data_IF_649200841165
#
_entry.id   IF_649200841165
#
_cell.length_a   1.000
_cell.length_b   1.000
_cell.length_c   1.000
_cell.angle_alpha   90.00
_cell.angle_beta   90.00
_cell.angle_gamma   90.00
#
_symmetry.space_group_name_H-M   'P 1'
#
loop_
_entity.id
_entity.type
_entity.pdbx_description
1 polymer ?
#
# COMPACT_ATOMS: atom_id res chain seq x y z
N UNK A 1 10.00 -21.12 25.96
CA UNK A 1 10.80 -20.52 24.72
C UNK A 1 9.81 -19.60 24.04
N UNK A 2 10.04 -18.53 23.69
CA UNK A 2 9.61 -17.26 22.93
C UNK A 2 9.08 -17.90 21.65
N UNK A 3 8.50 -17.05 20.84
CA UNK A 3 8.28 -17.48 19.31
C UNK A 3 9.60 -17.14 18.64
N UNK A 4 10.31 -18.40 18.14
CA UNK A 4 11.70 -18.34 17.84
C UNK A 4 11.54 -18.30 16.44
N UNK A 5 10.32 -19.02 15.33
CA UNK A 5 9.98 -19.43 14.10
C UNK A 5 8.38 -19.44 14.43
N UNK A 6 7.98 -18.58 12.95
CA UNK A 6 6.63 -18.97 12.45
C UNK A 6 6.81 -19.05 10.84
N UNK A 7 6.14 -19.51 10.11
CA UNK A 7 5.56 -19.50 8.88
C UNK A 7 4.86 -18.28 8.62
N UNK A 8 3.89 -17.75 9.74
CA UNK A 8 2.74 -16.93 9.55
C UNK A 8 3.33 -15.38 10.08
N UNK A 9 4.37 -15.29 10.40
CA UNK A 9 5.10 -13.83 11.32
C UNK A 9 6.06 -13.97 11.21
N UNK A 10 6.62 -12.58 10.62
CA UNK A 10 7.78 -12.75 10.37
C UNK A 10 8.44 -11.68 11.85
N UNK A 11 9.27 -12.42 12.35
CA UNK A 11 9.98 -11.38 14.01
C UNK A 11 10.74 -10.86 13.23
N UNK A 12 11.00 -9.50 13.21
CA UNK A 12 12.07 -8.29 12.34
C UNK A 12 13.37 -8.59 13.33
N UNK A 13 14.72 -8.86 12.38
CA UNK A 13 16.10 -8.91 13.18
C UNK A 13 16.61 -7.57 12.55
N UNK A 14 17.57 -7.13 13.58
CA UNK A 14 18.09 -5.71 13.13
C UNK A 14 19.77 -6.11 12.46
N UNK A 15 20.22 -7.60 12.49
CA UNK A 15 21.34 -7.66 11.39
C UNK A 15 20.57 -7.55 9.73
N UNK A 16 19.17 -7.25 9.50
CA UNK A 16 18.75 -7.10 8.28
C UNK A 16 18.61 -5.66 7.80
N UNK A 17 19.40 -5.31 6.83
CA UNK A 17 19.54 -3.31 6.26
C UNK A 17 18.24 -2.89 6.00
N UNK A 18 16.96 -3.79 5.76
CA UNK A 18 15.73 -3.50 5.34
C UNK A 18 15.11 -2.84 6.38
N UNK A 19 15.29 -3.26 7.57
CA UNK A 19 14.81 -2.27 9.00
C UNK A 19 15.04 -1.48 9.55
N UNK A 20 14.96 -0.29 8.66
CA UNK A 20 15.67 0.87 8.81
C UNK A 20 15.28 1.24 10.28
N UNK A 21 14.11 0.73 11.62
CA UNK A 21 13.89 0.84 12.62
C UNK A 21 14.95 0.56 13.92
N UNK A 22 15.59 -0.37 13.02
CA UNK A 22 16.70 -1.24 13.79
C UNK A 22 17.72 -0.99 13.48
N UNK A 23 18.36 0.22 13.23
CA UNK A 23 19.34 0.87 12.85
C UNK A 23 19.73 1.50 14.07
N UNK A 24 19.09 2.07 14.95
CA UNK A 24 19.35 3.17 15.85
C UNK A 24 18.35 2.23 17.45
N UNK A 25 17.69 1.39 17.47
CA UNK A 25 17.18 0.76 18.81
C UNK A 25 16.63 -0.90 18.59
N UNK A 26 16.62 -1.53 19.68
CA UNK A 26 16.59 -2.83 19.82
C UNK A 26 14.91 -3.32 19.93
N UNK A 27 13.98 -4.51 19.69
CA UNK A 27 13.00 -4.57 19.64
C UNK A 27 12.96 -4.72 21.10
N UNK A 28 12.21 -4.05 22.03
CA UNK A 28 11.92 -3.96 23.52
C UNK A 28 10.88 -5.01 23.92
N UNK A 29 10.74 -6.08 24.06
CA UNK A 29 9.38 -7.05 24.06
C UNK A 29 8.70 -6.50 25.67
N UNK A 30 9.18 -6.36 27.04
CA UNK A 30 8.54 -6.05 27.82
C UNK A 30 8.56 -4.23 28.18
N UNK A 31 8.04 -4.30 28.89
CA UNK A 31 7.72 -2.80 29.47
C UNK A 31 8.45 -1.80 30.44
N UNK A 32 8.97 -0.73 29.86
CA UNK A 32 9.83 0.13 30.03
C UNK A 32 9.30 1.23 31.03
N UNK A 33 9.98 1.41 32.01
CA UNK A 33 9.67 2.59 33.26
C UNK A 33 10.86 3.52 33.48
N UNK A 34 10.24 4.91 33.02
CA UNK A 34 11.75 5.96 33.31
C UNK A 34 11.27 6.47 34.73
N UNK A 35 11.67 6.78 35.77
CA UNK A 35 11.48 6.89 37.01
C UNK A 35 9.87 6.51 37.97
N UNK A 36 9.51 5.29 37.32
CA UNK A 36 8.37 4.89 37.89
C UNK A 36 7.35 5.39 36.79
N UNK A 37 7.40 5.82 35.87
CA UNK A 37 6.22 6.01 34.84
C UNK A 37 6.83 5.08 33.54
N UNK A 38 5.36 4.49 33.20
CA UNK A 38 5.33 4.10 31.82
C UNK A 38 5.81 4.66 31.02
N UNK A 39 7.26 4.50 30.00
CA UNK A 39 7.41 4.98 29.18
C UNK A 39 7.10 3.88 27.69
N UNK A 40 6.96 2.90 27.69
CA UNK A 40 7.03 1.99 26.36
C UNK A 40 5.72 0.64 26.99
N UNK A 41 4.86 0.12 26.65
CA UNK A 41 3.98 -0.79 26.73
C UNK A 41 5.05 -2.18 26.19
N UNK A 42 6.01 -1.98 25.22
CA UNK A 42 6.74 -2.96 25.26
C UNK A 42 6.34 -3.56 23.97
N UNK A 43 6.74 -4.10 22.70
CA UNK A 43 6.16 -5.25 21.78
C UNK A 43 5.23 -6.23 22.12
N UNK A 44 5.28 -7.17 23.16
CA UNK A 44 4.55 -8.08 23.50
C UNK A 44 3.27 -7.83 23.16
N UNK A 45 3.07 -6.48 23.82
CA UNK A 45 1.46 -5.91 24.07
C UNK A 45 0.77 -5.39 23.09
N UNK A 46 1.80 -4.86 22.19
CA UNK A 46 1.56 -3.78 20.92
C UNK A 46 1.12 -4.76 19.73
N UNK A 47 1.64 -6.04 19.70
CA UNK A 47 1.03 -7.30 19.51
C UNK A 47 -0.12 -7.37 19.79
N UNK A 48 -0.08 -7.98 20.80
CA UNK A 48 -1.74 -8.33 21.47
C UNK A 48 -2.87 -7.48 21.43
N UNK A 49 -2.08 -6.33 21.44
CA UNK A 49 -3.78 -4.84 20.73
C UNK A 49 -4.13 -5.16 19.84
N UNK A 50 -3.07 -5.08 18.78
CA UNK A 50 -3.20 -5.36 17.64
C UNK A 50 -3.78 -6.57 17.36
N UNK A 51 -3.84 -7.76 17.58
CA UNK A 51 -4.64 -9.06 17.24
C UNK A 51 -6.22 -8.43 17.98
N UNK A 52 -6.15 -8.06 19.00
CA UNK A 52 -7.21 -7.95 19.69
C UNK A 52 -8.23 -7.07 18.73
N UNK A 53 -7.11 -6.09 18.51
CA UNK A 53 -8.14 -5.10 17.18
C UNK A 53 -8.35 -5.48 16.25
N UNK A 54 -7.92 -6.42 15.60
CA UNK A 54 -8.35 -7.08 13.88
C UNK A 54 -9.17 -7.99 14.15
N UNK A 55 -9.50 -8.92 15.35
CA UNK A 55 -10.47 -9.91 15.76
C UNK A 55 -11.51 -9.38 16.15
N UNK A 56 -11.66 -7.76 16.22
CA UNK A 56 -12.55 -6.73 16.30
C UNK A 56 -13.47 -7.73 17.87
N UNK A 57 -13.27 -8.27 18.72
CA UNK A 57 -13.90 -8.93 19.96
C UNK A 57 -14.55 -9.99 20.27
N UNK A 58 -14.61 -10.36 18.37
CA UNK A 58 -15.87 -11.50 18.34
C UNK A 58 -15.06 -13.04 18.05
N UNK A 59 -13.95 -12.55 17.32
CA UNK A 59 -13.20 -14.09 17.09
C UNK A 59 -12.82 -14.84 17.49
N UNK A 60 -12.53 -16.01 17.66
CA UNK A 60 -10.98 -16.81 18.27
C UNK A 60 -9.68 -16.74 17.87
N UNK A 61 -8.98 -16.77 18.45
CA UNK A 61 -7.72 -16.68 17.86
C UNK A 61 -6.97 -17.67 17.26
N UNK A 62 -7.95 -18.95 17.66
CA UNK A 62 -7.91 -20.79 16.91
C UNK A 62 -7.96 -20.56 15.35
N UNK A 63 -9.21 -19.45 14.98
CA UNK A 63 -9.00 -18.88 13.55
C UNK A 63 -9.15 -18.38 12.77
N UNK A 64 -8.21 -17.45 13.40
CA UNK A 64 -7.60 -16.53 12.50
C UNK A 64 -6.68 -16.66 11.47
N UNK A 65 -6.90 -16.24 10.19
CA UNK A 65 -6.20 -16.40 9.10
C UNK A 65 -5.42 -15.39 8.64
N UNK A 66 -4.16 -15.54 9.11
CA UNK A 66 -3.30 -14.21 8.77
C UNK A 66 -3.47 -14.29 7.16
N UNK A 67 -4.15 -12.88 6.17
CA UNK A 67 -4.61 -13.02 5.19
C UNK A 67 -5.12 -11.04 5.13
N UNK A 68 -4.55 -11.01 3.56
CA UNK A 68 -4.78 -9.57 3.32
C UNK A 68 -6.10 -9.17 3.11
N UNK A 69 -7.10 -9.95 2.71
CA UNK A 69 -8.63 -9.42 3.16
C UNK A 69 -9.03 -9.03 4.48
N UNK A 70 -8.45 -10.01 5.33
CA UNK A 70 -8.92 -9.55 6.81
C UNK A 70 -7.91 -7.90 7.40
N UNK A 71 -6.92 -7.70 6.70
CA UNK A 71 -6.00 -7.29 7.25
C UNK A 71 -6.83 -5.60 6.48
N UNK A 72 -7.65 -5.88 5.09
CA UNK A 72 -8.16 -4.20 4.71
C UNK A 72 -9.39 -4.39 5.54
N UNK A 73 -10.02 -4.86 5.86
CA UNK A 73 -11.33 -4.91 6.70
C UNK A 73 -11.14 -3.72 7.65
N UNK A 74 -9.73 -3.18 8.09
CA UNK A 74 -9.96 -2.50 9.35
C UNK A 74 -9.55 -1.14 9.03
N UNK A 75 -10.20 -0.81 9.98
CA UNK A 75 -10.40 0.93 10.36
C UNK A 75 -9.26 1.84 10.13
N UNK A 76 -8.41 1.50 11.08
CA UNK A 76 -7.23 2.22 11.17
C UNK A 76 -5.85 1.27 11.71
N UNK A 77 -5.02 1.06 10.66
CA UNK A 77 -4.23 0.65 10.41
C UNK A 77 -3.01 1.03 11.72
N UNK A 78 -2.95 2.28 11.83
CA UNK A 78 -1.98 2.83 13.29
C UNK A 78 -2.04 2.11 14.23
N UNK A 79 -3.14 0.98 15.02
CA UNK A 79 -3.20 0.15 15.74
C UNK A 79 -2.38 -0.85 15.80
N UNK A 80 -2.30 -1.36 14.37
CA UNK A 80 -1.36 -2.53 14.13
C UNK A 80 -0.08 -2.47 13.61
N UNK A 81 -0.21 -1.32 12.76
CA UNK A 81 1.62 -0.75 12.80
C UNK A 81 2.14 -0.31 13.63
N UNK A 82 2.01 -0.30 15.29
CA UNK A 82 2.52 -0.22 16.05
C UNK A 82 3.25 -1.62 16.95
N UNK A 83 2.59 -2.21 16.09
CA UNK A 83 3.52 -3.79 16.46
C UNK A 83 4.08 -3.56 15.30
N UNK A 84 5.98 -4.07 16.10
CA UNK A 84 6.86 -4.50 14.78
C UNK A 84 7.39 -5.63 14.26
N UNK A 85 6.31 -6.50 14.95
CA UNK A 85 6.22 -7.78 14.47
C UNK A 85 5.12 -7.84 13.18
N UNK A 86 3.74 -7.15 13.67
CA UNK A 86 2.94 -7.24 12.39
C UNK A 86 3.10 -6.07 11.36
N UNK A 87 3.85 -4.97 11.55
CA UNK A 87 4.32 -4.07 10.43
C UNK A 87 5.30 -5.25 9.66
N UNK A 88 5.92 -5.68 10.02
CA UNK A 88 6.95 -6.50 9.00
C UNK A 88 6.22 -7.66 8.69
N UNK A 89 5.18 -8.42 9.31
CA UNK A 89 4.69 -9.04 8.53
C UNK A 89 3.70 -8.51 7.27
N UNK A 90 2.76 -7.77 7.48
CA UNK A 90 2.31 -6.94 6.16
C UNK A 90 3.82 -6.69 5.43
N UNK A 91 4.70 -5.84 5.72
CA UNK A 91 5.57 -6.03 4.85
C UNK A 91 5.81 -6.56 3.84
N UNK A 92 6.17 -7.71 4.30
CA UNK A 92 6.58 -9.42 3.75
C UNK A 92 5.19 -9.70 2.99
N UNK A 93 3.89 -9.66 3.47
CA UNK A 93 2.75 -9.89 2.44
C UNK A 93 2.79 -8.99 1.32
N UNK A 94 2.94 -7.74 1.56
CA UNK A 94 2.99 -6.73 0.36
C UNK A 94 4.19 -6.86 -0.42
N UNK A 95 5.35 -7.37 -0.09
CA UNK A 95 6.33 -7.71 -1.04
C UNK A 95 6.15 -9.03 -2.00
N UNK A 96 5.43 -10.35 -1.52
CA UNK A 96 4.70 -11.25 -1.68
C UNK A 96 3.91 -10.68 -2.74
N UNK A 97 2.79 -10.37 -2.52
CA UNK A 97 1.53 -9.38 -3.69
C UNK A 97 2.37 -8.75 -4.74
N UNK A 98 3.40 -7.91 -4.97
CA UNK A 98 4.01 -7.10 -5.47
C UNK A 98 4.54 -7.89 -6.63
N UNK A 99 4.99 -9.14 -6.28
CA UNK A 99 5.79 -9.84 -6.85
C UNK A 99 4.35 -11.52 -7.64
N UNK A 100 3.71 -11.59 -7.16
CA UNK A 100 2.67 -11.93 -7.82
C UNK A 100 1.66 -11.41 -8.90
N UNK A 101 0.68 -12.77 -9.34
CA UNK A 101 0.70 -12.72 -10.56
C UNK A 101 -0.78 -11.50 -10.37
N UNK A 102 -1.04 -10.97 -8.73
CA UNK A 102 -2.35 -9.83 -8.75
C UNK A 102 -1.77 -8.41 -8.74
N UNK A 103 -0.61 -7.92 -8.38
CA UNK A 103 0.09 -6.65 -8.32
C UNK A 103 0.91 -6.33 -9.31
N UNK A 104 2.00 -7.89 -10.03
CA UNK A 104 3.34 -7.44 -10.85
C UNK A 104 2.94 -6.89 -12.04
N UNK A 105 3.74 -5.73 -12.04
CA UNK A 105 3.88 -4.98 -13.26
C UNK A 105 3.01 -3.88 -13.01
N UNK A 106 1.70 -3.69 -12.15
CA UNK A 106 0.81 -2.78 -12.04
C UNK A 106 1.86 -1.50 -11.11
N UNK A 107 2.63 -2.24 -10.21
CA UNK A 107 3.18 -1.38 -8.97
C UNK A 107 4.45 -0.60 -9.62
N UNK A 108 4.68 0.51 -9.69
CA UNK A 108 6.37 0.90 -10.14
C UNK A 108 7.19 0.62 -8.50
N UNK A 109 8.14 0.07 -9.03
CA UNK A 109 9.25 0.15 -7.89
C UNK A 109 10.01 1.67 -8.14
N UNK A 110 10.16 2.07 -6.70
CA UNK A 110 10.95 3.56 -6.18
C UNK A 110 12.38 3.16 -6.40
N UNK A 111 12.88 4.28 -7.60
CA UNK A 111 14.16 3.95 -7.41
C UNK A 111 15.17 3.53 -6.47
N UNK A 112 14.90 4.43 -5.05
CA UNK A 112 15.40 4.15 -4.10
C UNK A 112 14.98 3.19 -3.29
N UNK A 113 13.77 2.06 -3.77
CA UNK A 113 13.49 0.92 -3.37
C UNK A 113 12.42 1.46 -2.26
N UNK A 114 11.27 0.57 -2.01
CA UNK A 114 10.72 0.57 -1.02
C UNK A 114 11.08 0.82 0.31
N UNK A 115 9.92 1.65 1.28
CA UNK A 115 10.51 2.20 2.26
C UNK A 115 9.41 1.58 3.65
N UNK A 116 8.86 0.69 3.76
CA UNK A 116 7.96 0.02 4.22
C UNK A 116 7.81 0.51 6.02
N UNK A 117 8.76 0.35 6.14
CA UNK A 117 9.15 0.34 7.95
C UNK A 117 9.39 2.00 8.11
N UNK A 118 8.42 2.72 9.13
CA UNK A 118 8.54 3.90 10.12
C UNK A 118 9.97 4.34 10.35
N UNK A 119 10.39 5.22 10.61
CA UNK A 119 11.79 5.74 11.28
C UNK A 119 11.20 6.15 12.16
N UNK A 120 12.61 6.52 13.46
CA UNK A 120 12.40 7.68 14.40
C UNK A 120 12.39 8.55 13.71
N UNK A 121 13.00 8.94 12.86
CA UNK A 121 13.70 10.26 12.29
C UNK A 121 12.34 10.75 11.36
N UNK A 122 11.62 9.78 11.20
CA UNK A 122 10.22 10.42 10.25
C UNK A 122 9.91 11.94 11.19
N UNK A 123 9.82 11.59 12.38
CA UNK A 123 9.55 13.50 13.61
C UNK A 123 10.12 14.14 13.58
N UNK A 124 11.06 14.20 12.95
CA UNK A 124 12.48 15.18 13.43
C UNK A 124 11.69 17.00 12.69
N UNK A 125 11.64 17.89 13.92
CA UNK A 125 11.53 19.14 13.79
C UNK A 125 12.08 19.33 12.51
N UNK A 126 11.11 19.81 11.27
CA UNK A 126 11.57 20.46 10.23
C UNK A 126 11.51 19.31 8.77
N UNK A 127 11.18 17.96 8.72
CA UNK A 127 11.08 17.21 8.04
C UNK A 127 9.18 17.03 7.83
N UNK A 128 8.42 17.77 6.98
CA UNK A 128 7.15 17.78 6.82
C UNK A 128 6.96 17.08 5.62
N UNK A 129 6.57 15.59 5.44
CA UNK A 129 6.22 14.71 4.64
C UNK A 129 7.26 14.24 3.80
N UNK A 130 8.04 14.19 4.30
CA UNK A 130 9.00 13.27 3.72
C UNK A 130 9.45 11.61 3.83
N UNK A 131 9.18 11.16 3.33
CA UNK A 131 9.88 9.30 3.94
C UNK A 131 11.25 9.70 3.08
N UNK A 132 11.99 8.94 4.16
CA UNK A 132 13.56 9.40 4.42
C UNK A 132 14.05 8.84 3.00
N UNK A 133 14.53 9.60 1.86
CA UNK A 133 15.34 9.46 0.62
C UNK A 133 14.38 8.92 -0.79
N UNK A 134 12.95 9.01 -0.10
CA UNK A 134 11.82 9.16 -1.10
C UNK A 134 12.58 11.00 -2.09
N UNK A 135 12.28 10.89 -3.40
CA UNK A 135 11.77 11.71 -4.21
C UNK A 135 10.20 11.76 -4.34
N UNK A 136 9.52 13.20 -3.84
CA UNK A 136 8.57 13.18 -3.96
C UNK A 136 7.84 14.19 -2.86
N UNK A 137 7.43 15.62 -3.34
CA UNK A 137 6.57 16.41 -2.45
C UNK A 137 5.37 15.74 -2.01
N UNK A 138 4.87 15.71 -0.93
CA UNK A 138 3.88 15.17 -0.37
C UNK A 138 3.11 16.50 -0.30
N UNK A 139 1.66 16.37 -1.11
CA UNK A 139 0.71 18.00 -0.86
C UNK A 139 0.84 17.86 0.77
N UNK A 140 0.45 19.36 1.22
CA UNK A 140 0.84 19.99 2.55
C UNK A 140 -0.35 19.33 3.47
N UNK A 141 -1.46 18.28 3.04
CA UNK A 141 -2.56 17.22 4.06
C UNK A 141 -1.74 16.11 4.06
N UNK A 142 -1.17 15.46 3.11
CA UNK A 142 -0.42 13.97 3.42
C UNK A 142 0.76 14.00 4.06
N UNK A 143 0.26 13.08 5.36
CA UNK A 143 1.20 12.77 6.30
C UNK A 143 1.93 10.97 5.97
N UNK A 144 3.13 10.60 5.68
CA UNK A 144 3.63 9.60 5.04
C UNK A 144 4.62 9.20 6.10
N UNK A 145 4.60 8.49 7.43
CA UNK A 145 6.24 7.94 7.93
C UNK A 145 6.73 6.43 7.56
N UNK A 146 5.75 5.96 6.93
CA UNK A 146 6.47 4.75 5.79
C UNK A 146 5.49 4.48 4.84
N UNK A 147 5.85 4.13 3.52
CA UNK A 147 5.30 3.52 2.56
C UNK A 147 4.25 2.46 2.76
N UNK A 148 4.03 1.78 4.16
CA UNK A 148 3.78 0.48 3.79
C UNK A 148 2.39 1.37 4.59
N UNK A 149 2.05 2.07 5.63
CA UNK A 149 0.64 2.98 6.05
C UNK A 149 -0.04 3.30 4.93
N UNK A 150 0.47 4.16 4.13
CA UNK A 150 -0.27 4.76 2.73
C UNK A 150 -0.74 3.74 1.76
N UNK A 151 0.09 2.80 1.19
CA UNK A 151 -0.14 1.32 0.50
C UNK A 151 -0.95 1.03 1.32
N UNK A 152 -1.01 0.72 2.37
CA UNK A 152 -2.49 -0.20 2.87
C UNK A 152 -3.47 0.72 2.72
N UNK A 153 -3.58 1.61 3.22
CA UNK A 153 -4.72 3.05 2.90
C UNK A 153 -5.32 2.78 1.80
N UNK A 154 -4.12 3.12 0.69
CA UNK A 154 -4.23 3.04 -0.94
C UNK A 154 -5.04 1.76 -1.37
N UNK A 155 -4.70 0.89 -0.68
CA UNK A 155 -5.64 -0.71 -1.16
C UNK A 155 -6.64 -0.64 -0.57
N UNK A 156 -6.92 -0.34 0.35
CA UNK A 156 -8.36 -0.04 0.82
C UNK A 156 -9.69 0.91 0.45
N UNK A 157 -8.84 2.12 -0.39
CA UNK A 157 -9.70 2.76 -0.55
C UNK A 157 -9.87 2.77 -2.19
N UNK A 158 -9.10 2.27 -2.71
CA UNK A 158 -9.32 0.94 -3.95
C UNK A 158 -10.28 0.23 -3.81
N UNK A 159 -10.64 -0.32 -2.89
CA UNK A 159 -11.46 -1.91 -2.65
C UNK A 159 -13.01 -1.06 -2.46
N UNK A 160 -12.84 0.52 -2.01
CA UNK A 160 -14.03 1.17 -1.64
C UNK A 160 -14.21 1.51 -2.93
N UNK A 161 -13.58 1.92 -3.61
CA UNK A 161 -13.90 2.27 -5.05
C UNK A 161 -14.26 1.50 -6.03
N UNK A 162 -14.05 0.16 -5.32
CA UNK A 162 -14.52 -1.41 -6.59
C UNK A 162 -13.27 -1.90 -7.06
N UNK A 163 -12.30 -1.15 -7.07
CA UNK A 163 -10.85 -1.76 -7.69
C UNK A 163 -10.44 -2.87 -6.54
N UNK A 164 -10.49 -4.01 -6.63
CA UNK A 164 -10.11 -4.96 -5.74
C UNK A 164 -8.09 -5.15 -5.90
N UNK A 165 -7.14 -5.38 -5.00
CA UNK A 165 -6.37 -5.70 -5.08
C UNK A 165 -5.87 -6.77 -5.89
N UNK A 166 -6.35 -8.24 -5.93
CA UNK A 166 -6.39 -9.54 -6.17
C UNK A 166 -7.25 -9.20 -7.75
N UNK A 167 -7.89 -8.49 -8.44
CA UNK A 167 -8.36 -8.55 -9.69
C UNK A 167 -8.27 -7.16 -10.52
N UNK A 168 -7.38 -6.73 -10.45
CA UNK A 168 -7.03 -5.47 -10.86
C UNK A 168 -6.52 -6.14 -12.86
N UNK A 169 -7.42 -5.67 -13.88
CA UNK A 169 -7.35 -5.43 -14.97
C UNK A 169 -7.72 -4.30 -15.54
N UNK A 170 -7.78 -4.02 -17.04
CA UNK A 170 -8.20 -2.68 -17.76
C UNK A 170 -9.68 -2.22 -17.63
N UNK A 171 -10.53 -3.54 -17.41
CA UNK A 171 -11.44 -3.40 -17.28
C UNK A 171 -12.64 -3.50 -15.92
N UNK A 172 -11.81 -3.93 -14.67
CA UNK A 172 -12.13 -3.43 -13.35
C UNK A 172 -11.67 -1.71 -13.06
N UNK A 173 -10.74 -1.43 -13.75
CA UNK A 173 -10.24 -0.31 -13.51
C UNK A 173 -11.28 0.98 -14.08
N UNK A 174 -11.33 0.18 -15.66
CA UNK A 174 -13.11 0.62 -16.38
C UNK A 174 -14.16 1.36 -15.34
N UNK A 175 -14.58 -0.03 -15.30
CA UNK A 175 -15.50 -0.50 -14.39
C UNK A 175 -15.35 0.42 -13.56
N UNK A 176 -14.73 0.66 -12.32
CA UNK A 176 -14.24 1.26 -11.04
C UNK A 176 -15.17 3.33 -11.81
N UNK A 177 -13.90 3.20 -13.02
CA UNK A 177 -14.15 4.66 -13.20
C UNK A 177 -15.65 5.61 -13.44
N UNK A 178 -16.10 3.85 -14.04
CA UNK A 178 -17.53 4.31 -14.54
C UNK A 178 -18.77 4.27 -13.13
N UNK A 179 -18.14 4.18 -12.03
CA UNK A 179 -18.79 4.06 -11.12
C UNK A 179 -18.78 5.03 -9.90
N UNK A 180 -17.35 5.66 -9.42
CA UNK A 180 -16.96 6.92 -8.87
C UNK A 180 -15.61 6.87 -9.35
N UNK A 181 -15.18 7.75 -10.36
CA UNK A 181 -13.40 8.20 -10.87
C UNK A 181 -13.47 9.20 -9.58
N UNK A 182 -13.75 9.69 -9.05
CA UNK A 182 -13.44 10.98 -7.71
C UNK A 182 -12.92 9.82 -7.12
N UNK A 183 -13.87 8.91 -6.11
CA UNK A 183 -12.88 7.62 -5.22
C UNK A 183 -12.04 7.19 -5.88
N UNK A 184 -12.12 6.94 -6.75
CA UNK A 184 -10.54 5.73 -7.36
C UNK A 184 -9.88 6.90 -7.55
N UNK A 185 -9.74 8.06 -8.15
CA UNK A 185 -8.67 9.08 -8.11
C UNK A 185 -8.26 9.36 -6.65
N UNK A 186 -9.21 9.81 -5.61
CA UNK A 186 -8.27 9.84 -4.66
C UNK A 186 -7.48 8.67 -3.77
N UNK A 187 -8.26 7.23 -4.33
CA UNK A 187 -7.34 6.15 -3.60
C UNK A 187 -6.11 6.41 -4.20
N UNK A 188 -6.06 6.07 -5.40
CA UNK A 188 -4.72 6.17 -6.06
C UNK A 188 -3.75 7.38 -6.38
N UNK A 189 -4.42 8.86 -5.52
CA UNK A 189 -3.89 9.81 -5.45
C UNK A 189 -3.35 10.30 -3.69
N UNK A 190 -3.97 10.48 -3.19
CA UNK A 190 -4.09 10.97 -1.71
C UNK A 190 -3.29 10.21 -0.25
N UNK A 191 -3.17 8.63 -0.55
CA UNK A 191 -2.93 8.00 0.46
C UNK A 191 -1.87 7.33 0.31
N UNK A 192 -0.58 7.42 -0.78
CA UNK A 192 0.25 6.90 -1.17
C UNK A 192 1.47 7.14 -2.41
N UNK A 193 2.20 7.53 -1.67
CA UNK A 193 3.85 7.83 -2.73
C UNK A 193 3.88 7.30 -3.56
N UNK A 194 3.61 5.91 -3.37
CA UNK A 194 3.98 4.68 -4.26
C UNK A 194 2.99 4.61 -4.91
N UNK A 195 1.45 4.57 -4.89
CA UNK A 195 0.46 4.38 -5.82
C UNK A 195 0.30 5.72 -6.57
N UNK A 196 0.54 6.75 -6.68
CA UNK A 196 0.14 8.03 -6.69
C UNK A 196 1.99 7.73 -8.10
N UNK A 197 2.93 7.25 -7.85
CA UNK A 197 4.11 7.11 -8.67
C UNK A 197 3.55 6.03 -9.69
N UNK A 198 2.87 5.28 -9.32
CA UNK A 198 2.58 3.49 -10.02
C UNK A 198 1.47 4.30 -11.13
N UNK A 199 0.59 5.41 -11.08
CA UNK A 199 -0.54 5.38 -11.84
C UNK A 199 -0.33 5.03 -13.39
N UNK A 200 0.66 5.91 -13.80
CA UNK A 200 1.05 5.76 -15.37
C UNK A 200 1.74 4.19 -15.53
N UNK A 201 2.38 4.00 -14.59
CA UNK A 201 2.79 2.27 -14.77
C UNK A 201 1.63 1.11 -14.89
N UNK A 202 0.12 1.54 -14.13
CA UNK A 202 -1.06 0.62 -13.58
C UNK A 202 -1.98 0.43 -15.01
N UNK A 203 -1.97 2.08 -15.60
CA UNK A 203 -2.58 1.91 -16.98
C UNK A 203 -2.14 1.86 -17.76
N UNK A 204 -1.14 1.68 -18.35
CA UNK A 204 0.24 1.26 -19.15
C UNK A 204 0.08 -0.66 -19.46
N UNK A 205 0.18 -1.11 -18.29
CA UNK A 205 0.29 -2.43 -18.13
C UNK A 205 -1.17 -3.03 -18.30
N UNK A 206 -2.28 -2.66 -17.70
CA UNK A 206 -3.81 -2.59 -18.04
C UNK A 206 -4.00 -2.80 -19.53
N UNK A 207 -3.16 -1.83 -20.47
CA UNK A 207 -3.57 -1.37 -21.25
C UNK A 207 -3.10 -2.57 -22.54
N UNK A 208 -1.95 -2.60 -22.08
CA UNK A 208 -0.59 -4.09 -23.02
C UNK A 208 -1.58 -5.26 -22.62
N UNK A 209 -2.26 -5.81 -21.39
CA UNK A 209 -2.81 -6.88 -21.34
C UNK A 209 -3.84 -6.90 -22.01
N UNK A 210 -4.81 -6.21 -21.76
CA UNK A 210 -6.02 -5.91 -22.66
C UNK A 210 -6.13 -5.76 -24.07
N UNK A 211 -4.99 -5.18 -24.70
CA UNK A 211 -5.26 -5.51 -26.49
C UNK A 211 -3.92 -6.55 -26.71
N UNK A 212 -3.33 -7.65 -25.86
CA UNK A 212 -2.77 -8.60 -25.96
C UNK A 212 -3.80 -9.78 -26.87
N UNK A 213 -3.05 -9.64 -28.49
CA UNK A 213 -3.79 -10.84 -28.67
C UNK A 213 -5.36 -10.02 -30.05
N UNK A 214 -5.21 -8.67 -29.63
CA UNK A 214 -6.94 -7.49 -30.02
C UNK A 214 -6.25 -7.46 -31.56
N UNK A 215 -6.73 -7.09 -32.47
CA UNK A 215 -6.72 -6.52 -33.60
C UNK A 215 -7.41 -5.02 -33.50
N UNK A 216 -6.66 -4.12 -33.56
CA UNK A 216 -7.66 -2.96 -33.42
C UNK A 216 -7.55 -2.22 -34.65
N UNK A 217 -8.54 -1.41 -35.25
CA UNK A 217 -8.04 -0.47 -36.77
C UNK A 217 -7.06 0.02 -36.54
N UNK A 218 -6.39 0.76 -37.30
CA UNK A 218 -5.50 1.48 -37.09
C UNK A 218 -5.30 2.98 -37.08
N UNK A 219 -7.19 3.52 -37.17
CA UNK A 219 -7.54 4.91 -36.52
C UNK A 219 -7.53 5.33 -35.01
N UNK A 220 -7.32 3.49 -34.38
CA UNK A 220 -7.54 4.14 -33.05
C UNK A 220 -5.94 4.08 -32.29
N UNK A 221 -5.84 5.08 -31.60
CA UNK A 221 -4.75 5.68 -30.83
C UNK A 221 -4.20 5.06 -29.76
N UNK A 222 -3.36 4.26 -29.42
CA UNK A 222 -3.36 3.06 -27.83
C UNK A 222 -2.87 4.24 -26.87
N UNK A 223 -3.61 4.80 -25.92
CA UNK A 223 -2.86 5.48 -24.86
C UNK A 223 -1.44 5.21 -24.36
N UNK A 224 -0.67 5.96 -24.91
CA UNK A 224 1.11 6.16 -23.94
C UNK A 224 1.16 7.01 -22.55
N UNK A 225 0.82 6.47 -21.48
CA UNK A 225 1.07 7.26 -20.17
C UNK A 225 2.55 7.52 -19.53
N UNK A 226 2.28 8.53 -19.31
CA UNK A 226 3.68 9.06 -18.52
C UNK A 226 3.87 9.57 -16.94
N UNK A 227 4.74 9.76 -16.42
CA UNK A 227 4.57 10.21 -15.06
C UNK A 227 3.90 11.54 -14.81
N UNK A 228 4.87 12.67 -15.91
CA UNK A 228 3.62 14.05 -15.98
C UNK A 228 2.67 14.02 -16.38
N UNK A 229 2.36 13.33 -17.26
CA UNK A 229 0.24 13.31 -16.99
C UNK A 229 -0.55 13.21 -16.00
N UNK A 230 0.31 12.90 -14.72
CA UNK A 230 -0.65 13.10 -13.46
C UNK A 230 0.59 13.90 -12.23
N UNK A 231 0.06 15.43 -12.44
CA UNK A 231 0.63 16.40 -11.90
C UNK A 231 -0.23 17.02 -11.33
N UNK A 232 -1.55 16.71 -10.81
CA UNK A 232 -2.54 17.02 -9.66
C UNK A 232 -3.56 15.91 -10.05
N UNK A 233 -4.47 15.86 -9.26
CA UNK A 233 -5.42 15.06 -8.77
C UNK A 233 -6.91 15.02 -10.05
N UNK A 234 -6.60 16.47 -10.33
CA UNK A 234 -7.54 16.94 -11.71
C UNK A 234 -7.41 16.14 -12.90
N UNK A 235 -5.71 15.97 -12.78
CA UNK A 235 -5.47 14.94 -14.60
C UNK A 235 -5.42 13.74 -14.46
N UNK A 236 -5.16 13.25 -12.44
CA UNK A 236 -5.62 11.71 -12.54
C UNK A 236 -7.18 11.25 -12.83
N UNK A 237 -7.95 12.04 -12.38
CA UNK A 237 -9.31 11.98 -13.17
C UNK A 237 -9.54 12.44 -14.30
N UNK A 238 -8.85 13.43 -15.09
CA UNK A 238 -9.11 13.61 -16.61
C UNK A 238 -8.79 12.17 -17.49
N UNK A 239 -7.17 11.60 -16.94
CA UNK A 239 -6.88 10.06 -17.86
C UNK A 239 -7.63 8.79 -17.13
N UNK A 240 -8.11 9.24 -16.26
CA UNK A 240 -8.82 7.71 -16.01
C UNK A 240 -9.85 7.85 -16.47
N UNK A 241 -10.52 8.52 -16.96
CA UNK A 241 -11.87 9.21 -17.77
C UNK A 241 -11.45 8.62 -19.24
N UNK A 242 -9.81 9.08 -19.95
CA UNK A 242 -9.82 8.94 -21.14
C UNK A 242 -9.54 7.52 -21.11
N UNK A 243 -9.15 6.92 -19.72
CA UNK A 243 -8.92 5.55 -20.08
C UNK A 243 -10.08 4.62 -20.34
N UNK A 244 -10.73 4.59 -19.44
CA UNK A 244 -12.15 4.08 -19.06
C UNK A 244 -12.74 4.28 -20.70
N UNK A 245 -12.95 5.13 -21.46
CA UNK A 245 -13.37 5.67 -22.84
C UNK A 245 -12.41 4.61 -23.66
N UNK A 246 -11.22 4.62 -23.74
CA UNK A 246 -10.68 3.56 -25.06
C UNK A 246 -10.67 2.39 -24.40
N UNK A 247 -10.92 1.74 -22.78
CA UNK A 247 -11.31 0.21 -22.82
C UNK A 247 -12.65 -0.46 -23.31
N UNK A 248 -13.63 1.15 -22.88
CA UNK A 248 -14.98 0.81 -23.49
C UNK A 248 -14.59 0.77 -24.97
N UNK A 249 -13.71 0.97 -25.69
CA UNK A 249 -13.47 1.28 -27.31
C UNK A 249 -13.29 -0.42 -27.66
N UNK A 250 -12.11 -0.47 -26.98
CA UNK A 250 -11.41 -1.79 -27.11
C UNK A 250 -12.50 -3.11 -26.73
N UNK A 251 -13.48 -3.00 -25.85
CA UNK A 251 -14.21 -3.64 -25.46
C UNK A 251 -15.19 -4.03 -26.75
N UNK A 252 -15.62 -3.05 -27.77
CA UNK A 252 -16.72 -3.30 -28.85
C UNK A 252 -15.83 -4.03 -30.04
N UNK A 253 -14.28 -4.39 -30.35
CA UNK A 253 -13.79 -4.88 -30.97
C UNK A 253 -13.01 -6.42 -30.21
N UNK A 254 -13.17 -6.87 -29.44
CA UNK A 254 -12.90 -7.76 -28.76
C UNK A 254 -13.88 -8.95 -29.09
#
# INVERSE_FOLDING_TARGET
TYIKDSDKLTIPDAGQPKYYYFADEDIVWERTYENGVLTDIGELRKFLNAIDYILGGTSDYDTFEFDMDNFLAIKDFTVILASRVLETTLADMIEDLLVSDSLSGFIKTPDNGYQWYYHATSDAAGLTGEVRRGEYVLTETTFQYSDLAGFLDAIKFMNEANLYYDDIDAYAIADSVDDDTDSLASALWDYSRIMRGSIATMLNEAIDRAIDGVSLPGFIVVPDYVDEDFDSKEKVVEKLEDFANFINLVKAYS
#
